data_IF_825986568540
#
_entry.id   IF_825986568540
#
_cell.length_a   1.000
_cell.length_b   1.000
_cell.length_c   1.000
_cell.angle_alpha   90.00
_cell.angle_beta   90.00
_cell.angle_gamma   90.00
#
_symmetry.space_group_name_H-M   'P 1'
#
loop_
_entity.id
_entity.type
_entity.pdbx_description
1 polymer ?
#
# COMPACT_ATOMS: atom_id res chain seq x y z
N UNK A 1 -21.00 2.15 -7.65
CA UNK A 1 -20.32 1.52 -8.86
C UNK A 1 -19.34 2.09 -9.05
N UNK A 2 -19.18 3.82 -8.71
CA UNK A 2 -17.92 4.32 -8.78
C UNK A 2 -16.48 3.87 -8.34
N UNK A 3 -16.67 3.43 -7.64
CA UNK A 3 -15.42 2.75 -6.72
C UNK A 3 -14.77 1.78 -7.26
N UNK A 4 -15.28 1.14 -8.02
CA UNK A 4 -14.90 0.00 -9.01
C UNK A 4 -14.37 -0.04 -9.66
N UNK A 5 -14.51 0.68 -10.57
CA UNK A 5 -13.84 1.47 -11.30
C UNK A 5 -12.33 2.61 -11.57
N UNK A 6 -12.60 3.00 -9.84
CA UNK A 6 -11.10 3.65 -9.57
C UNK A 6 -10.12 2.45 -8.92
N UNK A 7 -10.74 1.61 -8.83
CA UNK A 7 -9.77 0.63 -8.20
C UNK A 7 -9.01 -0.38 -9.30
N UNK A 8 -9.27 -0.18 -10.40
CA UNK A 8 -8.50 -1.02 -11.92
C UNK A 8 -8.58 -2.34 -11.67
N UNK A 9 -8.58 -2.71 -12.43
CA UNK A 9 -8.36 -4.54 -12.56
C UNK A 9 -8.31 -5.86 -11.77
N UNK A 10 -7.05 -4.84 -10.91
CA UNK A 10 -6.51 -5.51 -10.13
C UNK A 10 -6.64 -5.53 -8.43
N UNK A 11 -7.88 -5.43 -8.33
CA UNK A 11 -8.26 -5.13 -6.63
C UNK A 11 -8.02 -5.76 -5.21
N UNK A 12 -7.20 -6.60 -5.48
CA UNK A 12 -6.59 -7.62 -4.60
C UNK A 12 -5.47 -7.05 -4.46
N UNK A 13 -4.44 -6.72 -4.86
CA UNK A 13 -3.07 -6.08 -4.36
C UNK A 13 -3.04 -5.02 -4.13
N UNK A 14 -4.15 -4.22 -4.46
CA UNK A 14 -4.58 -2.43 -3.96
C UNK A 14 -5.27 -2.69 -2.33
N UNK A 15 -5.64 -3.70 -2.38
CA UNK A 15 -6.80 -4.12 -0.84
C UNK A 15 -5.41 -4.80 -0.08
N UNK A 16 -4.65 -5.32 -0.38
CA UNK A 16 -3.67 -5.72 -0.03
C UNK A 16 -2.56 -5.05 0.75
N UNK A 17 -2.13 -3.21 -0.63
CA UNK A 17 -1.65 -2.28 -0.07
C UNK A 17 -1.94 -1.22 0.72
N UNK A 18 -3.24 -1.03 1.04
CA UNK A 18 -4.54 -0.22 1.72
C UNK A 18 -4.15 -1.03 3.21
N UNK A 19 -4.37 -2.45 3.17
CA UNK A 19 -4.14 -2.93 4.47
C UNK A 19 -2.95 -3.08 5.21
N UNK A 20 -1.99 -3.16 4.86
CA UNK A 20 -0.58 -3.03 5.07
C UNK A 20 -0.25 -1.78 5.40
N UNK A 21 -0.67 -0.59 4.71
CA UNK A 21 -0.78 0.99 4.98
C UNK A 21 -1.29 1.12 6.70
N UNK A 22 -2.54 0.94 6.80
CA UNK A 22 -3.18 1.16 7.69
C UNK A 22 -2.90 0.14 8.88
N UNK A 23 -2.20 -0.94 9.27
CA UNK A 23 -1.20 -1.73 9.55
C UNK A 23 -0.45 -1.14 10.12
N UNK A 24 0.68 -0.90 9.29
CA UNK A 24 1.75 -0.23 9.47
C UNK A 24 1.79 1.06 10.26
N UNK A 25 0.84 1.77 9.75
CA UNK A 25 0.72 3.17 10.40
C UNK A 25 0.10 2.97 11.54
N UNK A 26 -0.70 2.00 12.57
CA UNK A 26 -1.36 1.69 13.33
C UNK A 26 -0.06 1.32 14.20
N UNK A 27 0.85 0.38 14.04
CA UNK A 27 1.53 0.04 14.58
C UNK A 27 2.77 0.82 15.03
N UNK A 28 3.09 1.94 13.64
CA UNK A 28 4.10 3.18 13.99
C UNK A 28 3.72 4.00 15.20
N UNK A 29 2.38 4.35 15.14
CA UNK A 29 1.72 5.58 15.93
C UNK A 29 1.55 4.60 17.39
N UNK A 30 1.61 3.55 17.10
CA UNK A 30 1.94 2.78 18.93
C UNK A 30 2.80 2.97 19.08
N UNK A 31 3.69 2.82 18.49
CA UNK A 31 5.40 2.61 18.80
C UNK A 31 5.38 4.25 19.39
N UNK A 32 5.53 5.52 18.82
CA UNK A 32 5.53 6.52 18.78
C UNK A 32 4.38 6.90 20.14
N UNK A 33 3.75 7.01 20.33
CA UNK A 33 2.59 7.63 21.30
C UNK A 33 2.54 6.94 22.50
N UNK A 34 2.54 5.47 22.34
CA UNK A 34 2.64 4.59 23.71
C UNK A 34 3.01 4.17 24.92
N UNK A 35 3.02 4.30 25.95
CA UNK A 35 3.96 4.15 26.95
C UNK A 35 4.55 2.69 26.92
N UNK A 36 5.44 2.25 25.80
CA UNK A 36 5.67 0.89 25.87
C UNK A 36 7.20 1.06 26.49
N UNK A 37 7.54 0.05 26.95
CA UNK A 37 9.40 -0.18 26.98
C UNK A 37 9.87 -1.11 25.83
N UNK A 38 9.46 -1.61 24.69
CA UNK A 38 9.73 -2.26 23.53
C UNK A 38 9.20 -0.68 22.10
N UNK A 39 9.03 0.50 22.56
CA UNK A 39 8.44 0.81 21.45
C UNK A 39 9.33 1.20 20.45
N UNK A 40 11.08 0.91 20.40
CA UNK A 40 11.62 1.03 19.28
C UNK A 40 11.25 -0.25 18.11
N UNK A 41 10.81 -0.91 18.92
CA UNK A 41 10.92 -2.63 18.20
C UNK A 41 9.24 -1.96 17.24
N UNK A 42 8.03 -1.57 17.95
CA UNK A 42 6.82 -1.07 16.84
C UNK A 42 7.02 0.46 15.87
N UNK A 43 8.20 0.59 15.94
CA UNK A 43 8.33 2.10 15.06
C UNK A 43 8.87 1.09 14.10
N UNK A 44 9.99 0.80 14.33
CA UNK A 44 10.75 -0.40 13.29
C UNK A 44 9.91 -1.15 12.47
N UNK A 45 9.43 -1.68 13.04
CA UNK A 45 8.61 -3.25 12.38
C UNK A 45 7.24 -2.27 11.62
N UNK A 46 6.84 -0.93 11.78
CA UNK A 46 5.51 -0.06 11.71
C UNK A 46 6.33 0.80 10.12
N UNK A 47 7.80 1.06 10.03
CA UNK A 47 8.30 1.54 9.36
C UNK A 47 8.30 0.74 7.71
N UNK A 48 8.92 -0.41 8.39
CA UNK A 48 9.28 -1.45 7.62
C UNK A 48 8.06 -2.38 6.58
N UNK A 49 6.69 -2.27 7.78
CA UNK A 49 5.86 -2.69 7.09
C UNK A 49 4.81 -1.33 6.14
N UNK A 50 5.28 -0.31 6.42
CA UNK A 50 5.07 0.73 5.29
C UNK A 50 5.59 0.96 4.18
N UNK A 51 7.05 0.48 4.57
CA UNK A 51 8.37 0.47 3.45
C UNK A 51 7.86 -0.55 2.56
N UNK A 52 7.65 -1.68 2.94
CA UNK A 52 6.85 -3.16 2.16
C UNK A 52 6.00 -2.88 1.52
N UNK A 53 4.79 -1.95 2.08
CA UNK A 53 3.75 -2.04 1.58
C UNK A 53 3.92 -1.26 -0.21
N UNK A 54 5.00 -0.45 -0.17
CA UNK A 54 5.24 0.88 -1.39
C UNK A 54 5.29 -0.81 -2.66
N UNK A 55 5.86 -1.95 -2.00
CA UNK A 55 6.24 -3.16 -3.71
C UNK A 55 4.57 -3.53 -4.45
N UNK A 56 3.86 -3.38 -2.91
CA UNK A 56 2.04 -3.71 -3.32
C UNK A 56 1.37 -2.65 -4.24
N UNK A 57 1.73 -1.44 -4.01
CA UNK A 57 1.68 -0.16 -4.84
C UNK A 57 2.21 -0.54 -6.13
N UNK A 58 3.35 -0.01 -6.31
CA UNK A 58 4.09 -0.62 -7.52
C UNK A 58 3.34 -1.55 -8.34
N UNK A 59 2.91 -2.66 -7.99
CA UNK A 59 2.56 -3.62 -8.91
C UNK A 59 1.26 -3.57 -9.12
N UNK A 60 0.30 -2.66 -7.99
CA UNK A 60 -0.86 -2.22 -8.44
C UNK A 60 -0.88 -1.34 -9.58
N UNK A 61 -0.10 -0.31 -9.68
CA UNK A 61 0.12 0.66 -10.87
C UNK A 61 0.17 -0.25 -11.80
N UNK A 62 1.61 -0.99 -11.70
CA UNK A 62 2.35 -1.41 -13.24
C UNK A 62 0.56 -2.31 -13.83
N UNK A 63 0.60 -3.06 -12.59
CA UNK A 63 -0.81 -3.82 -13.69
C UNK A 63 -1.94 -3.10 -13.99
N UNK A 64 -2.11 -1.77 -13.49
CA UNK A 64 -3.26 -0.95 -14.04
C UNK A 64 -3.16 -0.01 -15.13
N UNK A 65 -2.00 0.36 -15.65
CA UNK A 65 -1.60 1.05 -17.08
C UNK A 65 -1.96 0.45 -18.16
N UNK A 66 -3.01 0.54 -18.83
CA UNK A 66 -3.31 0.72 -20.26
C UNK A 66 -2.86 1.54 -20.99
N UNK A 67 -2.16 0.85 -22.05
CA UNK A 67 -1.54 1.72 -23.05
C UNK A 67 -2.57 1.58 -23.99
N UNK A 68 -2.90 2.78 -25.16
CA UNK A 68 -3.98 2.65 -25.98
C UNK A 68 -3.62 2.71 -27.26
N UNK A 69 -4.11 2.11 -27.84
CA UNK A 69 -3.59 1.35 -29.43
C UNK A 69 -3.03 2.56 -30.42
N UNK A 70 -4.20 3.91 -30.35
CA UNK A 70 -3.46 4.54 -30.95
C UNK A 70 -2.58 5.54 -30.59
N UNK A 71 -1.74 5.08 -29.67
CA UNK A 71 -0.18 5.78 -28.92
C UNK A 71 1.16 4.38 -29.55
N UNK A 72 0.66 3.22 -30.02
CA UNK A 72 1.34 2.36 -30.38
C UNK A 72 1.26 2.49 -31.99
N UNK A 73 0.95 3.42 -32.60
CA UNK A 73 1.26 3.72 -34.16
C UNK A 73 1.04 2.74 -35.04
N UNK A 74 -0.14 1.95 -34.71
CA UNK A 74 -1.07 0.83 -35.66
C UNK A 74 -2.55 1.40 -35.74
#
# INVERSE_FOLDING_TARGET
MALFKLIGRCALILLLAVVCDVIGLIILFVGIFAPLSSWDFFVYLGALLLAFSLLFWIFWYTFNIEVPFRELGL
#
